data_IF_299564691713
#
_entry.id   IF_299564691713
#
_cell.length_a   1.000
_cell.length_b   1.000
_cell.length_c   1.000
_cell.angle_alpha   90.00
_cell.angle_beta   90.00
_cell.angle_gamma   90.00
#
_symmetry.space_group_name_H-M   'P 1'
#
loop_
_entity.id
_entity.type
_entity.pdbx_description
1 polymer ?
#
# COMPACT_ATOMS: atom_id res chain seq x y z
N UNK A 1 1.44 43.36 36.80
CA UNK A 1 0.17 43.12 36.86
C UNK A 1 -0.48 43.34 35.49
N UNK A 2 -0.17 42.44 33.98
CA UNK A 2 -0.46 42.77 33.00
C UNK A 2 -1.50 41.51 32.15
N UNK A 3 -2.60 42.09 32.03
CA UNK A 3 -3.62 41.42 31.93
C UNK A 3 -3.67 40.56 30.86
N UNK A 4 -3.56 38.98 31.51
CA UNK A 4 -3.99 38.35 29.73
C UNK A 4 -5.51 38.47 29.23
N UNK A 5 -5.56 39.43 28.27
CA UNK A 5 -6.29 40.25 27.71
C UNK A 5 -7.09 39.14 26.24
N UNK A 6 -7.22 37.84 26.46
CA UNK A 6 -7.55 36.88 25.36
C UNK A 6 -8.69 36.18 26.51
N UNK A 7 -10.31 36.33 26.45
CA UNK A 7 -11.40 35.74 27.49
C UNK A 7 -10.66 33.74 26.63
N UNK A 8 -11.32 33.15 28.13
CA UNK A 8 -11.38 31.86 27.99
C UNK A 8 -11.64 30.99 27.06
N UNK A 9 -12.58 31.69 25.26
CA UNK A 9 -12.81 31.82 24.11
C UNK A 9 -12.11 31.21 23.44
N UNK A 10 -10.69 32.13 23.49
CA UNK A 10 -9.34 32.19 22.46
C UNK A 10 -8.85 31.14 22.40
N UNK A 11 -8.47 30.74 23.70
CA UNK A 11 -7.03 29.59 24.09
C UNK A 11 -7.79 27.85 23.51
N UNK A 12 -8.80 28.00 23.25
CA UNK A 12 -9.37 26.55 22.65
C UNK A 12 -9.09 26.59 21.50
N UNK A 13 -9.30 27.44 21.03
CA UNK A 13 -8.67 27.65 19.33
C UNK A 13 -6.90 27.83 18.53
N UNK A 14 -6.75 28.38 20.08
CA UNK A 14 -5.12 28.40 19.88
C UNK A 14 -4.45 26.92 20.38
N UNK A 15 -4.78 25.75 20.27
CA UNK A 15 -4.65 24.50 20.00
C UNK A 15 -3.07 24.74 19.43
N UNK A 16 -2.02 25.35 19.72
CA UNK A 16 -0.63 25.02 19.32
C UNK A 16 -0.59 23.32 19.17
N UNK A 17 -0.59 22.79 17.42
CA UNK A 17 -0.42 21.48 17.04
C UNK A 17 0.56 20.68 18.26
N UNK A 18 0.55 19.72 19.22
CA UNK A 18 1.51 19.75 19.98
C UNK A 18 2.52 18.52 18.72
N UNK A 19 3.70 19.38 18.67
CA UNK A 19 4.64 18.00 18.25
C UNK A 19 4.57 16.93 18.35
N UNK A 20 3.84 16.13 17.89
CA UNK A 20 3.99 14.53 18.14
C UNK A 20 5.29 14.35 16.82
N UNK A 21 6.39 14.22 17.80
CA UNK A 21 7.50 13.33 17.05
C UNK A 21 7.03 12.05 16.68
N UNK A 22 6.69 11.63 15.63
CA UNK A 22 6.38 9.59 15.49
C UNK A 22 7.73 9.86 13.84
N UNK A 23 8.94 9.34 15.28
CA UNK A 23 9.72 8.48 14.95
C UNK A 23 9.68 7.52 13.94
N UNK A 24 10.57 7.98 12.47
CA UNK A 24 11.23 7.34 12.04
C UNK A 24 11.50 5.70 12.56
N UNK A 25 10.42 4.63 12.04
CA UNK A 25 10.79 3.64 12.32
C UNK A 25 11.34 2.94 11.00
N UNK A 26 12.46 2.46 11.17
CA UNK A 26 13.59 1.59 9.78
C UNK A 26 12.73 0.28 10.64
N UNK A 27 11.80 -0.42 9.89
CA UNK A 27 11.35 -1.50 9.31
C UNK A 27 12.28 -2.53 8.93
N UNK A 28 13.30 -2.68 9.70
CA UNK A 28 14.52 -4.12 9.54
C UNK A 28 13.76 -4.84 8.73
N UNK A 29 14.45 -5.09 7.76
CA UNK A 29 13.87 -6.34 6.72
C UNK A 29 14.33 -7.70 7.13
N UNK A 30 13.76 -7.72 8.81
CA UNK A 30 14.22 -9.81 9.28
C UNK A 30 12.72 -10.43 8.91
N UNK A 31 12.63 -11.14 7.75
CA UNK A 31 11.88 -12.76 8.32
C UNK A 31 12.15 -13.11 6.75
N UNK A 32 13.22 -13.98 7.16
CA UNK A 32 14.11 -14.86 5.99
C UNK A 32 12.34 -16.27 6.32
N UNK A 33 11.33 -16.41 5.93
CA UNK A 33 10.54 -17.51 6.31
C UNK A 33 10.57 -18.80 5.26
N UNK A 34 11.59 -19.43 5.25
CA UNK A 34 11.38 -20.77 4.55
C UNK A 34 10.35 -21.53 4.32
N UNK A 35 8.94 -20.80 3.81
CA UNK A 35 8.00 -21.73 4.03
C UNK A 35 8.15 -22.04 2.44
N UNK A 36 8.09 -23.68 2.33
CA UNK A 36 8.51 -24.23 1.23
C UNK A 36 6.92 -24.41 0.55
N UNK A 37 6.55 -23.45 -0.11
CA UNK A 37 5.23 -23.64 -0.78
C UNK A 37 4.91 -24.33 -1.76
N UNK A 38 5.08 -25.98 -1.05
CA UNK A 38 4.81 -27.00 -2.29
C UNK A 38 3.34 -26.97 -2.08
N UNK A 39 3.00 -26.32 -3.16
CA UNK A 39 1.57 -26.48 -3.27
C UNK A 39 1.70 -28.19 -4.98
N UNK A 40 0.85 -28.56 -4.87
CA UNK A 40 0.14 -29.58 -5.76
C UNK A 40 0.37 -28.57 -7.23
N UNK A 41 0.97 -29.90 -7.87
CA UNK A 41 0.99 -29.21 -9.37
C UNK A 41 -0.75 -28.99 -10.10
N UNK A 42 -1.71 -29.80 -9.77
CA UNK A 42 -3.33 -29.52 -9.42
C UNK A 42 -3.86 -28.26 -9.02
N UNK A 43 -2.82 -27.65 -8.07
CA UNK A 43 -3.97 -26.58 -7.34
C UNK A 43 -3.32 -25.40 -7.99
N UNK A 44 -1.84 -25.43 -9.06
CA UNK A 44 -1.45 -24.63 -9.47
C UNK A 44 -2.49 -24.32 -11.05
N UNK A 45 -2.90 -25.48 -11.61
CA UNK A 45 -3.26 -25.18 -12.55
C UNK A 45 -4.98 -24.72 -11.98
N UNK A 46 -5.57 -25.12 -11.19
CA UNK A 46 -7.26 -24.10 -10.85
C UNK A 46 -6.54 -23.31 -11.03
N UNK A 47 -5.52 -22.75 -10.11
CA UNK A 47 -5.33 -21.04 -9.52
C UNK A 47 -5.10 -20.53 -11.26
N UNK A 48 -4.48 -20.88 -11.98
CA UNK A 48 -4.35 -20.69 -13.33
C UNK A 48 -5.68 -20.19 -14.25
N UNK A 49 -6.37 -21.46 -14.14
CA UNK A 49 -7.58 -21.26 -14.87
C UNK A 49 -9.03 -20.31 -14.16
N UNK A 50 -8.76 -20.17 -12.60
CA UNK A 50 -9.53 -19.19 -12.04
C UNK A 50 -9.07 -17.83 -12.45
N UNK A 51 -7.85 -17.50 -12.46
CA UNK A 51 -7.12 -15.93 -13.05
C UNK A 51 -7.43 -15.76 -14.28
N UNK A 52 -7.33 -16.51 -15.32
CA UNK A 52 -7.47 -16.62 -17.01
C UNK A 52 -9.38 -16.37 -16.97
N UNK A 53 -10.28 -16.64 -16.09
CA UNK A 53 -11.80 -16.05 -16.01
C UNK A 53 -12.09 -15.07 -15.62
N UNK A 54 -10.89 -14.14 -14.09
CA UNK A 54 -10.96 -13.10 -13.45
C UNK A 54 -10.07 -13.24 -13.13
N UNK A 55 -8.84 -11.91 -13.44
CA UNK A 55 -7.76 -11.74 -12.77
C UNK A 55 -7.58 -10.15 -12.40
N UNK A 56 -8.99 -9.96 -11.99
CA UNK A 56 -9.24 -9.04 -11.13
C UNK A 56 -8.83 -9.21 -9.62
N UNK A 57 -8.38 -8.32 -9.26
CA UNK A 57 -7.75 -8.10 -7.46
C UNK A 57 -8.82 -6.42 -7.02
N UNK A 58 -8.81 -7.09 -6.02
CA UNK A 58 -9.39 -5.48 -5.00
C UNK A 58 -8.86 -5.53 -3.86
N UNK A 59 -8.42 -3.68 -3.97
CA UNK A 59 -7.43 -3.68 -2.11
C UNK A 59 -8.21 -2.86 -1.81
N UNK A 60 -8.13 -2.85 -0.44
CA UNK A 60 -8.39 -1.28 0.56
C UNK A 60 -6.95 -0.73 0.78
N UNK A 61 -6.66 0.43 0.69
CA UNK A 61 -5.76 0.87 1.00
C UNK A 61 -5.69 2.77 0.75
N UNK A 62 -6.86 3.75 2.28
CA UNK A 62 -6.56 4.86 1.80
C UNK A 62 -5.57 5.67 1.85
N UNK A 63 -4.53 5.40 1.95
CA UNK A 63 -3.22 6.28 1.20
C UNK A 63 -3.05 5.81 -0.42
N UNK A 64 -2.98 4.52 -0.88
CA UNK A 64 -2.69 4.23 -2.05
C UNK A 64 -3.78 4.78 -2.76
N UNK A 65 -5.07 4.96 -2.49
CA UNK A 65 -6.28 5.41 -3.56
C UNK A 65 -5.85 6.92 -3.16
N UNK A 66 -5.84 7.48 -2.42
CA UNK A 66 -5.45 8.97 -2.26
C UNK A 66 -4.51 9.51 -3.05
N UNK A 67 -3.35 8.89 -2.69
CA UNK A 67 -2.24 9.01 -4.07
C UNK A 67 -2.59 8.40 -5.56
N UNK A 68 -2.85 7.16 -5.87
CA UNK A 68 -3.58 7.15 -7.13
C UNK A 68 -4.11 8.22 -7.78
N UNK A 69 -5.48 8.78 -6.98
CA UNK A 69 -6.39 9.41 -7.21
C UNK A 69 -6.27 10.75 -7.55
N UNK A 70 -4.80 11.33 -6.55
CA UNK A 70 -4.06 12.83 -7.11
C UNK A 70 -3.49 12.76 -8.10
N UNK A 71 -2.89 11.88 -8.35
CA UNK A 71 -1.67 11.45 -9.92
C UNK A 71 -2.80 11.66 -11.28
N UNK A 72 -4.03 10.71 -10.82
CA UNK A 72 -5.04 10.84 -12.03
C UNK A 72 -5.62 12.30 -12.56
N UNK A 73 -5.49 13.09 -11.49
CA UNK A 73 -6.32 14.18 -11.68
C UNK A 73 -5.43 15.35 -11.82
N UNK A 74 -3.91 15.61 -11.49
CA UNK A 74 -2.82 15.88 -11.50
C UNK A 74 -2.01 15.80 -13.08
N UNK A 75 -1.98 14.86 -13.79
CA UNK A 75 -1.40 14.06 -14.65
C UNK A 75 -2.04 13.66 -15.86
N UNK A 76 -1.85 14.43 -16.83
CA UNK A 76 -2.39 13.98 -18.18
C UNK A 76 -2.09 12.64 -18.16
N UNK A 77 -3.15 11.89 -18.83
CA UNK A 77 -3.36 10.34 -19.71
C UNK A 77 -3.14 9.23 -18.72
N UNK A 78 -2.88 9.84 -16.95
CA UNK A 78 -2.68 8.80 -16.26
C UNK A 78 -3.54 7.72 -16.11
N UNK A 79 -3.26 6.32 -15.54
CA UNK A 79 -3.78 5.23 -15.35
C UNK A 79 -3.80 4.55 -13.93
N UNK A 80 -4.03 4.87 -13.41
CA UNK A 80 -4.79 4.43 -12.10
C UNK A 80 -4.12 3.02 -12.29
N UNK A 81 -5.08 1.84 -13.00
CA UNK A 81 -4.94 0.56 -12.85
C UNK A 81 -3.87 -0.09 -13.71
N UNK A 82 -3.41 0.94 -14.53
CA UNK A 82 -1.55 0.55 -15.19
C UNK A 82 -0.56 0.75 -14.17
N UNK A 83 -0.76 1.94 -13.66
CA UNK A 83 0.10 1.98 -12.47
C UNK A 83 0.17 1.16 -10.88
N UNK A 84 -1.04 1.15 -10.67
CA UNK A 84 -1.56 -0.09 -9.57
C UNK A 84 -0.59 -1.33 -9.86
N UNK A 85 -1.18 -1.81 -10.95
CA UNK A 85 -0.84 -3.23 -11.30
C UNK A 85 0.85 -3.43 -11.45
N UNK A 86 1.47 -2.17 -12.25
CA UNK A 86 3.53 -2.34 -11.89
C UNK A 86 3.88 -2.40 -10.80
N UNK A 87 3.13 -1.14 -9.89
CA UNK A 87 3.88 -0.96 -8.01
C UNK A 87 3.09 -2.62 -7.74
N UNK A 88 2.40 -3.51 -7.65
CA UNK A 88 2.00 -4.46 -7.09
C UNK A 88 2.56 -5.50 -7.51
N UNK A 89 3.19 -5.94 -9.01
CA UNK A 89 3.84 -6.95 -9.22
C UNK A 89 4.94 -6.82 -8.94
N UNK A 90 5.86 -5.58 -9.24
CA UNK A 90 7.11 -4.99 -8.56
C UNK A 90 7.21 -5.57 -7.28
N UNK A 91 6.03 -5.00 -6.02
CA UNK A 91 6.18 -5.40 -4.94
C UNK A 91 6.51 -7.01 -4.40
N UNK A 92 5.24 -7.71 -4.98
CA UNK A 92 4.79 -8.87 -5.03
C UNK A 92 6.65 -9.68 -5.59
N UNK A 93 6.76 -9.81 -6.60
CA UNK A 93 8.26 -10.33 -7.16
C UNK A 93 8.94 -10.42 -6.10
N UNK A 94 9.26 -8.98 -5.46
CA UNK A 94 10.35 -8.73 -4.70
C UNK A 94 10.31 -9.51 -2.87
N UNK A 95 8.70 -9.86 -2.79
CA UNK A 95 8.36 -10.39 -1.78
C UNK A 95 8.52 -11.59 -1.42
N UNK A 96 7.87 -12.42 -2.51
CA UNK A 96 7.85 -13.89 -2.86
C UNK A 96 8.31 -14.48 -3.82
N UNK A 97 9.41 -13.91 -3.86
CA UNK A 97 10.52 -14.89 -5.48
C UNK A 97 9.83 -15.54 -5.84
N UNK A 98 9.82 -16.79 -5.14
CA UNK A 98 10.03 -18.22 -5.39
C UNK A 98 7.91 -18.52 -5.79
N UNK A 99 7.69 -18.25 -5.12
CA UNK A 99 6.04 -17.63 -6.06
C UNK A 99 5.40 -17.27 -7.34
N UNK A 100 6.60 -16.60 -7.40
CA UNK A 100 6.29 -15.87 -8.71
C UNK A 100 6.86 -16.45 -9.63
N UNK A 101 8.05 -16.84 -9.92
CA UNK A 101 8.24 -17.90 -10.81
C UNK A 101 7.49 -19.06 -10.96
N UNK A 102 6.48 -19.20 -10.26
CA UNK A 102 5.67 -20.27 -10.67
C UNK A 102 4.62 -19.91 -11.83
N UNK A 103 4.58 -18.53 -11.82
CA UNK A 103 3.33 -18.29 -12.24
C UNK A 103 3.91 -17.00 -13.59
N UNK A 104 5.38 -17.03 -13.71
CA UNK A 104 6.30 -16.42 -14.93
C UNK A 104 5.78 -16.39 -16.44
N UNK A 105 5.12 -17.48 -16.35
CA UNK A 105 4.20 -17.84 -17.91
C UNK A 105 2.97 -17.19 -18.30
N UNK A 106 2.50 -16.27 -17.39
CA UNK A 106 0.84 -15.71 -17.46
C UNK A 106 1.01 -14.40 -18.03
#
# INVERSE_FOLDING_TARGET
MSDNALGRGLDALIQKPETTKKQKKNVKSENENNNNYALSDEKIQEIKDEIEKNPRISLWSAKSAACLRYLKKTTPEFSISSEASYILEEAIAKKYPEIWDIFEDL
#
